data_IF_304850865781
#
_entry.id   IF_304850865781
#
_cell.length_a   1.000
_cell.length_b   1.000
_cell.length_c   1.000
_cell.angle_alpha   90.00
_cell.angle_beta   90.00
_cell.angle_gamma   90.00
#
_symmetry.space_group_name_H-M   'P 1'
#
loop_
_entity.id
_entity.type
_entity.pdbx_description
1 polymer ?
#
# COMPACT_ATOMS: atom_id res chain seq x y z
N UNK A 1 -18.84 -7.05 52.57
CA UNK A 1 -19.47 -7.13 50.90
C UNK A 1 -18.76 -6.16 50.66
N UNK A 2 -18.18 -4.96 50.88
CA UNK A 2 -18.16 -3.69 50.44
C UNK A 2 -16.51 -3.47 49.97
N UNK A 3 -15.30 -4.89 50.46
CA UNK A 3 -14.43 -5.37 50.41
C UNK A 3 -13.75 -5.98 49.05
N UNK A 4 -14.84 -6.83 49.26
CA UNK A 4 -15.27 -7.63 48.03
C UNK A 4 -15.66 -7.06 46.74
N UNK A 5 -16.36 -6.29 46.95
CA UNK A 5 -16.47 -5.58 45.04
C UNK A 5 -15.23 -4.67 44.74
N UNK A 6 -14.62 -4.20 45.66
CA UNK A 6 -13.50 -3.79 45.38
C UNK A 6 -12.64 -4.34 44.97
N UNK A 7 -12.14 -5.81 45.47
CA UNK A 7 -11.68 -6.84 44.51
C UNK A 7 -12.21 -7.18 43.21
N UNK A 8 -13.26 -7.53 43.21
CA UNK A 8 -13.70 -7.73 41.79
C UNK A 8 -13.63 -6.89 40.83
N UNK A 9 -13.54 -5.35 41.39
CA UNK A 9 -13.60 -4.19 40.32
C UNK A 9 -11.90 -3.68 39.47
N UNK A 10 -10.76 -4.50 40.80
CA UNK A 10 -9.45 -4.45 40.34
C UNK A 10 -9.40 -5.44 39.23
N UNK A 11 -10.12 -6.48 39.11
CA UNK A 11 -9.50 -7.66 38.43
C UNK A 11 -10.07 -7.57 36.92
N UNK A 12 -10.78 -6.31 36.49
CA UNK A 12 -11.72 -6.02 35.35
C UNK A 12 -10.76 -5.67 34.47
N UNK A 13 -9.30 -4.73 35.11
CA UNK A 13 -8.93 -3.95 34.65
C UNK A 13 -7.78 -4.31 33.48
N UNK A 14 -8.49 -5.25 32.98
CA UNK A 14 -7.33 -6.35 31.58
C UNK A 14 -6.72 -5.09 30.76
N UNK A 15 -5.56 -4.96 30.33
CA UNK A 15 -4.83 -3.64 29.91
C UNK A 15 -6.13 -4.35 28.06
N UNK A 16 -6.41 -3.40 27.72
CA UNK A 16 -7.07 -3.24 26.18
C UNK A 16 -5.31 -3.30 25.20
N UNK A 17 -5.19 -4.82 24.84
CA UNK A 17 -3.95 -4.86 23.88
C UNK A 17 -4.95 -4.63 22.89
N UNK A 18 -4.06 -3.66 21.87
CA UNK A 18 -4.39 -3.46 20.52
C UNK A 18 -4.00 -4.55 19.79
N UNK A 19 -5.01 -5.74 19.16
CA UNK A 19 -4.56 -6.63 18.39
C UNK A 19 -3.85 -6.07 17.44
N UNK A 20 -3.95 -5.17 16.28
CA UNK A 20 -3.36 -4.28 15.57
C UNK A 20 -2.16 -3.02 15.85
N UNK A 21 -0.73 -4.07 15.54
CA UNK A 21 0.41 -3.02 15.87
C UNK A 21 -0.22 -1.74 14.85
N UNK A 22 0.38 -0.36 14.78
CA UNK A 22 0.21 0.54 14.21
C UNK A 22 1.24 0.43 12.99
N UNK A 23 0.73 0.97 11.82
CA UNK A 23 2.03 1.38 10.59
C UNK A 23 2.62 2.33 11.17
N UNK A 24 3.90 1.82 10.86
CA UNK A 24 5.39 3.07 10.58
C UNK A 24 5.61 3.26 9.57
N UNK A 25 6.02 4.54 9.09
CA UNK A 25 6.17 5.01 8.05
C UNK A 25 7.72 4.57 7.70
N UNK A 26 8.03 4.03 6.22
CA UNK A 26 9.42 3.58 6.12
C UNK A 26 9.94 4.50 5.96
N UNK A 27 11.57 5.05 6.12
CA UNK A 27 12.19 5.60 5.99
C UNK A 27 13.06 5.50 4.65
N UNK A 28 13.18 7.10 4.02
CA UNK A 28 13.34 7.33 2.78
C UNK A 28 14.26 6.13 2.27
N UNK A 29 13.63 5.41 0.94
CA UNK A 29 14.20 5.00 0.13
C UNK A 29 15.24 5.78 -1.10
N UNK A 30 16.23 4.98 -1.37
CA UNK A 30 17.20 5.74 -2.15
C UNK A 30 15.88 5.79 -3.70
N UNK A 31 16.37 6.98 -4.31
CA UNK A 31 15.78 7.21 -6.25
C UNK A 31 16.58 5.56 -6.72
N UNK A 32 16.22 4.46 -6.66
CA UNK A 32 16.70 3.60 -7.63
C UNK A 32 15.90 3.23 -9.07
N UNK A 33 16.72 3.38 -10.03
CA UNK A 33 16.19 2.93 -11.32
C UNK A 33 15.57 1.86 -11.67
N UNK A 34 13.90 2.66 -11.75
CA UNK A 34 13.01 1.03 -11.88
C UNK A 34 12.99 0.09 -12.91
N UNK A 35 13.69 0.69 -14.15
CA UNK A 35 14.30 0.03 -15.29
C UNK A 35 15.52 -0.78 -15.33
N UNK A 36 16.19 -1.01 -13.94
CA UNK A 36 17.62 -2.14 -13.95
C UNK A 36 16.89 -2.91 -13.14
N UNK A 37 15.71 -3.28 -12.09
CA UNK A 37 15.59 -3.90 -11.86
C UNK A 37 15.39 -5.35 -12.41
N UNK A 38 16.42 -6.28 -12.00
CA UNK A 38 15.94 -7.91 -12.38
C UNK A 38 14.65 -8.90 -12.36
N UNK A 39 13.80 -8.68 -13.54
CA UNK A 39 12.44 -9.48 -12.65
C UNK A 39 12.40 -10.83 -13.67
N UNK A 40 12.32 -11.59 -13.65
CA UNK A 40 12.78 -13.36 -14.87
C UNK A 40 11.20 -13.33 -15.40
N UNK A 41 10.44 -12.83 -14.79
CA UNK A 41 8.74 -13.06 -15.22
C UNK A 41 8.52 -12.25 -15.76
N UNK A 42 9.07 -11.17 -16.13
CA UNK A 42 9.14 -10.04 -17.03
C UNK A 42 7.66 -9.71 -16.77
N UNK A 43 7.43 -9.55 -15.54
CA UNK A 43 5.73 -9.23 -14.83
C UNK A 43 6.02 -7.36 -15.14
N UNK A 44 4.43 -7.03 -15.93
CA UNK A 44 4.42 -5.62 -16.33
C UNK A 44 3.00 -5.16 -15.47
N UNK A 45 2.81 -3.95 -15.09
CA UNK A 45 1.03 -3.78 -14.83
C UNK A 45 0.27 -3.53 -16.63
N UNK A 46 -1.27 -3.89 -16.42
CA UNK A 46 -1.87 -3.40 -18.12
C UNK A 46 -1.57 -1.90 -18.19
N UNK A 47 -1.63 -1.74 -19.01
CA UNK A 47 -1.82 -0.41 -19.91
C UNK A 47 -2.89 0.01 -19.44
N UNK A 48 -2.61 1.44 -19.00
CA UNK A 48 -3.56 2.34 -18.52
C UNK A 48 -3.02 3.85 -18.52
N UNK A 49 -4.52 4.47 -18.18
CA UNK A 49 -4.75 6.10 -18.54
C UNK A 49 -4.02 6.42 -17.01
N UNK A 50 -3.34 5.91 -16.31
CA UNK A 50 -2.71 6.32 -14.58
C UNK A 50 -1.82 6.49 -14.35
N UNK A 51 -1.29 7.76 -13.79
CA UNK A 51 0.09 7.72 -13.14
C UNK A 51 0.73 7.56 -11.80
N UNK A 52 1.20 7.26 -11.06
CA UNK A 52 1.61 7.58 -9.88
C UNK A 52 2.27 8.24 -9.59
N UNK A 53 2.26 9.56 -8.94
CA UNK A 53 2.95 10.57 -8.64
C UNK A 53 3.63 10.85 -7.41
N UNK A 54 3.35 9.95 -6.03
CA UNK A 54 4.35 9.80 -5.07
C UNK A 54 3.33 8.87 -3.97
N UNK A 55 4.48 7.77 -3.97
CA UNK A 55 4.04 7.15 -2.56
C UNK A 55 4.77 7.45 -1.22
N UNK A 56 4.31 6.63 -0.37
CA UNK A 56 4.88 6.79 1.37
C UNK A 56 4.52 5.11 1.14
N UNK A 57 5.39 4.33 1.66
CA UNK A 57 5.61 3.01 1.95
C UNK A 57 5.60 3.30 3.70
N UNK A 58 4.71 1.88 4.30
CA UNK A 58 4.44 2.04 5.88
C UNK A 58 4.34 0.42 6.03
N UNK A 59 5.36 0.20 7.12
CA UNK A 59 5.08 -1.53 7.40
C UNK A 59 4.86 -1.49 9.26
N UNK A 60 4.49 -2.32 9.19
CA UNK A 60 4.47 -3.10 11.14
C UNK A 60 5.24 -4.09 11.63
N UNK A 61 5.91 -3.47 12.64
CA UNK A 61 6.67 -5.31 13.15
C UNK A 61 6.95 -6.26 12.65
N UNK A 62 5.36 -6.86 12.62
CA UNK A 62 5.10 -7.96 11.60
C UNK A 62 5.21 -8.09 10.20
N UNK A 63 5.78 -7.45 9.85
CA UNK A 63 5.67 -7.01 8.29
C UNK A 63 4.78 -7.25 7.36
N UNK A 64 3.67 -6.28 7.61
CA UNK A 64 2.49 -6.03 6.91
C UNK A 64 2.95 -4.68 6.23
N UNK A 65 2.89 -4.90 5.12
CA UNK A 65 3.21 -3.56 4.04
C UNK A 65 1.69 -2.92 3.86
N UNK A 66 1.83 -1.48 3.82
CA UNK A 66 0.63 -0.61 2.96
C UNK A 66 1.64 -0.01 2.26
N UNK A 67 0.57 1.26 1.00
CA UNK A 67 1.15 2.26 0.92
C UNK A 67 0.60 3.11 0.44
N UNK A 68 0.56 4.40 1.19
CA UNK A 68 -0.14 5.57 0.44
C UNK A 68 0.12 5.84 -1.17
N UNK A 69 -0.81 5.82 -1.76
CA UNK A 69 0.00 6.62 -3.13
C UNK A 69 -0.96 7.77 -3.60
N UNK A 70 -0.14 8.50 -4.05
CA UNK A 70 -1.14 9.81 -5.66
C UNK A 70 -1.30 9.21 -6.68
N UNK A 71 -2.24 9.41 -6.91
CA UNK A 71 -2.69 8.51 -8.54
C UNK A 71 -3.70 9.76 -9.41
N UNK A 72 -3.12 10.07 -10.89
CA UNK A 72 -3.55 10.38 -11.39
C UNK A 72 -4.08 9.77 -12.66
N UNK A 73 -5.20 10.43 -13.11
CA UNK A 73 -5.86 10.17 -14.49
C UNK A 73 -5.49 11.11 -15.50
N UNK A 74 -4.56 10.44 -16.44
CA UNK A 74 -4.07 11.14 -17.61
C UNK A 74 -5.38 11.95 -18.70
N UNK A 75 -6.35 10.92 -18.66
CA UNK A 75 -7.25 11.41 -19.78
C UNK A 75 -7.96 12.11 -19.41
N UNK A 76 -7.91 13.38 -20.42
CA UNK A 76 -9.70 13.99 -20.34
C UNK A 76 -11.01 13.60 -20.06
N UNK A 77 -11.06 11.70 -20.49
CA UNK A 77 -12.48 11.72 -19.83
C UNK A 77 -12.40 10.60 -19.09
N UNK A 78 -13.51 10.33 -17.85
CA UNK A 78 -13.39 9.26 -16.94
C UNK A 78 -12.83 8.21 -17.07
N UNK A 79 -11.73 7.41 -16.00
CA UNK A 79 -11.62 6.32 -15.81
C UNK A 79 -11.86 5.25 -14.80
N UNK A 80 -11.89 4.13 -14.79
CA UNK A 80 -12.25 3.03 -13.99
C UNK A 80 -10.54 2.91 -13.61
N UNK A 81 -10.30 2.81 -12.42
CA UNK A 81 -9.06 1.88 -12.06
C UNK A 81 -9.26 0.48 -11.46
N UNK A 82 -8.26 -0.25 -12.35
CA UNK A 82 -8.03 -1.92 -12.34
C UNK A 82 -6.75 -1.89 -11.45
N UNK A 83 -7.41 -3.16 -10.40
CA UNK A 83 -6.07 -3.70 -9.90
C UNK A 83 -4.98 -3.90 -11.03
N UNK A 84 -4.66 -4.62 -11.63
CA UNK A 84 -3.64 -4.89 -12.46
C UNK A 84 -3.14 -4.48 -13.12
N UNK A 85 -3.41 -2.85 -12.99
CA UNK A 85 -2.65 -1.58 -13.98
C UNK A 85 -1.69 -1.21 -13.00
N UNK A 86 -1.35 -1.64 -11.61
CA UNK A 86 -0.48 -1.45 -10.27
C UNK A 86 -0.11 -2.56 -10.31
N UNK A 87 0.82 -2.04 -10.28
CA UNK A 87 2.45 -3.30 -10.11
C UNK A 87 3.24 -2.19 -8.65
N UNK A 88 3.15 -3.71 -8.20
CA UNK A 88 4.24 -3.10 -6.50
C UNK A 88 5.64 -4.18 -6.54
N UNK A 89 6.78 -3.76 -6.63
CA UNK A 89 8.21 -3.84 -7.02
C UNK A 89 8.80 -3.82 -5.28
N UNK A 90 9.18 -4.94 -4.62
CA UNK A 90 9.64 -5.18 -3.28
C UNK A 90 11.22 -5.37 -3.24
N UNK A 91 11.96 -5.47 -2.43
CA UNK A 91 13.56 -5.05 -2.20
C UNK A 91 14.59 -6.30 -2.53
N UNK A 92 13.42 -7.38 -2.84
CA UNK A 92 14.31 -8.85 -2.99
C UNK A 92 13.62 -8.87 -4.75
N UNK A 93 13.56 -7.91 -5.75
CA UNK A 93 12.80 -7.56 -6.98
C UNK A 93 12.10 -8.48 -7.59
N UNK A 94 11.15 -9.08 -6.79
CA UNK A 94 9.89 -8.98 -6.41
C UNK A 94 8.63 -8.33 -7.18
N UNK A 95 8.08 -8.93 -8.45
CA UNK A 95 7.34 -7.53 -8.44
C UNK A 95 5.57 -7.91 -8.49
N UNK A 96 4.66 -7.83 -8.10
CA UNK A 96 3.29 -8.41 -8.20
C UNK A 96 2.60 -7.00 -8.81
N UNK A 97 1.18 -8.13 -9.50
CA UNK A 97 0.07 -6.95 -9.56
C UNK A 97 -0.63 -6.96 -8.43
N UNK A 98 -1.50 -5.82 -8.48
CA UNK A 98 -2.27 -5.70 -7.63
C UNK A 98 -4.00 -6.65 -7.89
N UNK A 99 -4.36 -7.61 -7.13
CA UNK A 99 -5.37 -8.47 -7.37
C UNK A 99 -6.65 -7.89 -6.92
N UNK A 100 -6.88 -6.68 -5.81
CA UNK A 100 -7.88 -6.16 -5.37
C UNK A 100 -8.02 -4.69 -5.24
N UNK A 101 -8.68 -3.88 -4.99
CA UNK A 101 -8.65 -2.58 -4.79
C UNK A 101 -9.74 -2.38 -3.46
N UNK A 102 -9.44 -1.64 -2.40
CA UNK A 102 -9.84 -1.54 -1.37
C UNK A 102 -11.72 -1.07 -1.94
N UNK A 103 -12.25 -0.48 -2.58
CA UNK A 103 -13.05 -0.11 -3.85
C UNK A 103 -12.92 0.25 -5.27
N UNK A 104 -14.57 0.12 -5.65
CA UNK A 104 -14.44 0.88 -7.40
C UNK A 104 -13.72 2.66 -6.93
N UNK A 105 -12.88 2.74 -8.03
CA UNK A 105 -12.03 4.23 -8.06
C UNK A 105 -12.72 4.39 -9.36
N UNK A 106 -12.82 5.52 -9.40
CA UNK A 106 -13.47 6.06 -10.54
C UNK A 106 -13.13 7.53 -10.66
N UNK A 107 -12.20 7.96 -11.58
CA UNK A 107 -11.72 9.00 -11.54
C UNK A 107 -12.05 9.70 -12.62
N UNK A 108 -12.01 11.33 -12.57
CA UNK A 108 -12.57 12.11 -13.85
C UNK A 108 -11.71 12.34 -14.37
N UNK A 109 -11.57 13.26 -15.45
CA UNK A 109 -10.23 13.60 -16.22
C UNK A 109 -9.20 14.58 -15.27
N UNK A 110 -8.10 14.37 -15.68
CA UNK A 110 -7.14 14.87 -14.72
C UNK A 110 -7.16 14.89 -13.41
N UNK A 111 -7.89 14.00 -12.82
CA UNK A 111 -8.46 13.97 -11.60
C UNK A 111 -7.20 13.16 -10.67
N UNK A 112 -6.54 13.72 -9.38
CA UNK A 112 -6.02 12.97 -8.51
C UNK A 112 -6.50 12.81 -6.91
N UNK A 113 -6.10 11.35 -6.84
CA UNK A 113 -6.70 11.04 -5.60
C UNK A 113 -5.23 10.56 -4.80
N UNK A 114 -5.29 10.64 -3.30
CA UNK A 114 -4.74 9.39 -2.24
C UNK A 114 -5.28 8.50 -2.12
N UNK A 115 -4.76 7.63 -2.23
CA UNK A 115 -5.47 5.83 -1.87
C UNK A 115 -4.56 5.38 -1.11
N UNK A 116 -4.77 4.22 0.22
CA UNK A 116 -3.99 3.34 0.75
C UNK A 116 -4.20 1.92 0.30
N UNK A 117 -3.16 1.33 -0.15
CA UNK A 117 -3.10 0.01 -0.43
C UNK A 117 -2.61 -0.62 0.42
N UNK A 118 -3.79 -1.77 1.22
CA UNK A 118 -3.09 -2.84 1.59
C UNK A 118 -2.23 -3.74 0.82
N UNK A 119 -1.40 -4.31 1.49
CA UNK A 119 -0.35 -5.34 0.38
C UNK A 119 -0.42 -6.99 0.73
N UNK A 120 -0.79 -6.68 2.51
CA UNK A 120 -0.52 -8.01 3.54
C UNK A 120 0.42 -8.19 3.62
N UNK A 121 0.92 -8.99 4.11
CA UNK A 121 2.39 -9.75 4.73
C UNK A 121 3.41 -9.89 3.85
N UNK A 122 4.31 -9.29 3.81
CA UNK A 122 5.78 -9.64 3.41
C UNK A 122 7.09 -8.55 4.05
N UNK A 123 7.90 -10.09 4.61
CA UNK A 123 9.29 -9.16 4.92
C UNK A 123 9.84 -8.63 3.72
N UNK A 124 9.53 -8.00 2.88
CA UNK A 124 10.87 -7.22 2.11
C UNK A 124 10.13 -6.00 1.88
N UNK A 125 10.41 -4.49 2.14
CA UNK A 125 9.79 -3.43 2.13
C UNK A 125 9.73 -3.47 0.64
N UNK A 126 8.63 -2.13 0.45
CA UNK A 126 8.31 -1.94 -0.65
C UNK A 126 9.07 -0.98 -1.49
N UNK A 127 9.87 -1.29 -2.67
CA UNK A 127 10.19 -0.52 -3.17
C UNK A 127 10.09 0.64 -4.20
N UNK A 128 8.61 0.46 -4.97
CA UNK A 128 8.23 1.02 -5.44
C UNK A 128 6.66 0.87 -6.30
N UNK A 129 5.93 1.46 -6.11
CA UNK A 129 4.87 1.24 -6.71
C UNK A 129 4.73 1.80 -8.40
N UNK A 130 3.74 1.50 -8.93
CA UNK A 130 3.79 1.63 -10.46
C UNK A 130 2.95 1.49 -11.51
N UNK A 131 2.60 2.41 -12.42
CA UNK A 131 2.09 2.28 -13.25
C UNK A 131 2.38 1.81 -15.29
N UNK A 132 2.25 1.97 -16.11
CA UNK A 132 2.96 2.23 -17.26
C UNK A 132 3.32 3.00 -17.65
N UNK A 133 2.31 4.23 -17.27
CA UNK A 133 3.06 5.57 -17.75
C UNK A 133 4.13 5.95 -16.28
N UNK A 134 4.86 5.26 -15.36
CA UNK A 134 5.89 5.40 -14.88
C UNK A 134 6.92 4.72 -15.14
N UNK A 135 7.09 4.10 -16.58
CA UNK A 135 8.37 3.16 -16.56
C UNK A 135 8.53 3.88 -18.16
N UNK A 136 8.33 4.89 -18.54
CA UNK A 136 8.00 5.71 -20.02
C UNK A 136 9.27 6.59 -20.02
#
# INVERSE_FOLDING_TARGET
MKYLLYLTLLMISTSALSKEKPYSIDTYLPQINLNEFYNQDKIRPKNSDFKINSTLAMSTDEGNRAVLINISNLSSGRRILEPEQIMVLYANGQAHLLTALPKKIILDGYQAVNLTLELGHNIYPVISVLTTNNIQ
#
